data_IF_342712700403
#
_entry.id   IF_342712700403
#
_cell.length_a   1.000
_cell.length_b   1.000
_cell.length_c   1.000
_cell.angle_alpha   90.00
_cell.angle_beta   90.00
_cell.angle_gamma   90.00
#
_symmetry.space_group_name_H-M   'P 1'
#
loop_
_entity.id
_entity.type
_entity.pdbx_description
1 polymer ?
#
# COMPACT_ATOMS: atom_id res chain seq x y z
N UNK A 1 -0.90 0.72 -22.63
CA UNK A 1 -2.78 0.01 -21.69
C UNK A 1 -2.43 -1.45 -22.20
N UNK A 2 -2.94 -2.32 -21.29
CA UNK A 2 -2.70 -3.57 -21.86
C UNK A 2 -3.91 -4.10 -21.60
N UNK A 3 -4.13 -5.99 -22.32
CA UNK A 3 -5.21 -6.42 -23.01
C UNK A 3 -4.75 -7.88 -22.50
N UNK A 4 -5.58 -8.96 -21.72
CA UNK A 4 -5.13 -10.30 -21.90
C UNK A 4 -6.82 -10.94 -21.47
N UNK A 5 -6.72 -11.79 -21.53
CA UNK A 5 -7.55 -13.07 -20.86
C UNK A 5 -7.92 -13.94 -19.99
N UNK A 6 -8.52 -14.14 -19.31
CA UNK A 6 -8.67 -14.75 -18.08
C UNK A 6 -9.91 -15.46 -18.51
N UNK A 7 -9.51 -16.54 -18.28
CA UNK A 7 -10.86 -17.93 -18.74
C UNK A 7 -11.92 -17.35 -19.76
N UNK A 8 -11.34 -17.12 -20.85
CA UNK A 8 -11.71 -16.77 -22.10
C UNK A 8 -12.26 -15.39 -21.75
N UNK A 9 -12.68 -14.58 -20.68
CA UNK A 9 -13.05 -13.28 -20.73
C UNK A 9 -12.16 -12.28 -21.43
N UNK A 10 -12.43 -11.44 -21.43
CA UNK A 10 -11.34 -10.09 -21.99
C UNK A 10 -11.11 -9.10 -21.03
N UNK A 11 -10.17 -9.22 -20.87
CA UNK A 11 -9.74 -7.96 -19.52
C UNK A 11 -8.96 -6.99 -20.35
N UNK A 12 -8.97 -5.80 -19.25
CA UNK A 12 -8.12 -4.66 -19.93
C UNK A 12 -7.35 -4.01 -18.27
N UNK A 13 -6.57 -4.05 -18.78
CA UNK A 13 -4.99 -3.59 -17.75
C UNK A 13 -4.76 -2.26 -17.58
N UNK A 14 -4.42 -1.63 -16.24
CA UNK A 14 -3.66 -0.44 -15.78
C UNK A 14 -2.46 -1.07 -15.07
N UNK A 15 -1.26 -0.45 -15.25
CA UNK A 15 -0.12 -0.09 -14.67
C UNK A 15 -0.37 0.76 -13.59
N UNK A 16 -0.20 0.42 -12.51
CA UNK A 16 -0.02 1.21 -11.31
C UNK A 16 1.48 1.60 -10.39
N UNK A 17 2.27 2.22 -10.90
CA UNK A 17 3.28 2.31 -10.37
C UNK A 17 2.77 2.80 -8.80
N UNK A 18 3.41 1.90 -7.38
CA UNK A 18 3.21 2.64 -6.28
C UNK A 18 3.63 3.78 -5.93
N UNK A 19 2.84 4.84 -4.79
CA UNK A 19 3.44 5.88 -4.28
C UNK A 19 5.00 6.04 -4.20
N UNK A 20 5.28 7.42 -4.59
CA UNK A 20 7.03 7.39 -4.25
C UNK A 20 7.19 7.54 -2.35
N UNK A 21 8.54 6.93 -2.26
CA UNK A 21 8.49 6.07 -0.79
C UNK A 21 7.60 5.02 -0.38
N UNK A 22 7.12 4.45 -1.01
CA UNK A 22 6.79 3.04 -0.65
C UNK A 22 6.71 2.12 -1.76
N UNK A 23 7.10 0.61 -1.20
CA UNK A 23 7.65 -0.25 -1.80
C UNK A 23 6.08 -1.81 -1.61
N UNK A 24 6.16 -2.56 -2.37
CA UNK A 24 4.86 -3.67 -2.74
C UNK A 24 5.68 -4.45 -1.72
N UNK A 25 5.13 -5.55 -0.92
CA UNK A 25 5.40 -6.66 -0.54
C UNK A 25 4.63 -7.57 -0.21
N UNK A 26 5.06 -9.22 -0.47
CA UNK A 26 4.37 -10.37 -0.84
C UNK A 26 4.28 -11.01 0.83
N UNK A 27 3.73 -10.79 1.87
CA UNK A 27 3.56 -11.67 2.81
C UNK A 27 3.11 -13.29 3.06
N UNK A 28 4.22 -14.19 3.76
CA UNK A 28 3.57 -15.45 3.67
C UNK A 28 3.88 -15.58 4.79
N UNK A 29 2.41 -16.21 5.69
CA UNK A 29 2.17 -16.72 7.08
C UNK A 29 2.92 -17.91 7.05
N UNK A 30 3.95 -18.50 8.14
CA UNK A 30 4.48 -19.40 8.23
C UNK A 30 4.64 -20.27 9.77
N UNK A 31 5.04 -21.21 10.01
CA UNK A 31 4.72 -22.02 11.22
C UNK A 31 5.84 -21.83 11.63
N UNK A 32 5.75 -21.62 13.36
CA UNK A 32 6.39 -21.00 14.46
C UNK A 32 8.35 -20.75 13.73
N UNK A 33 8.68 -19.96 14.37
CA UNK A 33 10.14 -19.63 13.88
C UNK A 33 10.76 -20.35 14.79
N UNK A 34 11.71 -21.12 13.77
CA UNK A 34 12.63 -22.42 14.44
C UNK A 34 13.53 -22.09 15.62
N UNK A 35 13.13 -21.40 16.58
CA UNK A 35 14.09 -20.88 18.12
C UNK A 35 12.64 -21.37 19.04
N UNK A 36 13.13 -22.12 19.93
CA UNK A 36 12.56 -22.44 21.20
C UNK A 36 12.23 -21.36 22.37
N UNK A 37 12.82 -20.16 21.94
CA UNK A 37 12.66 -18.88 22.68
C UNK A 37 11.35 -17.88 22.32
N UNK A 38 10.47 -18.23 21.37
CA UNK A 38 9.43 -17.39 21.00
C UNK A 38 8.18 -17.40 22.22
N UNK A 39 7.57 -17.00 22.07
CA UNK A 39 5.88 -17.11 22.63
C UNK A 39 5.06 -18.06 21.55
N UNK A 40 4.86 -19.31 22.09
CA UNK A 40 4.08 -20.15 21.22
C UNK A 40 2.75 -19.55 20.21
N UNK A 41 2.29 -18.82 20.86
CA UNK A 41 1.17 -18.04 20.42
C UNK A 41 1.34 -16.97 19.53
N UNK A 42 2.64 -16.94 19.13
CA UNK A 42 3.39 -15.45 17.94
C UNK A 42 3.05 -15.95 16.95
N UNK A 43 2.52 -15.39 15.97
CA UNK A 43 2.24 -15.51 14.42
C UNK A 43 3.29 -15.16 13.84
N UNK A 44 3.96 -15.18 12.77
CA UNK A 44 4.92 -14.96 11.60
C UNK A 44 4.40 -14.94 10.43
N UNK A 45 4.99 -13.80 9.54
CA UNK A 45 5.09 -13.71 8.43
C UNK A 45 6.40 -13.58 7.92
N UNK A 46 6.44 -14.43 6.73
CA UNK A 46 7.81 -13.40 6.22
C UNK A 46 7.41 -12.95 4.56
N UNK A 47 8.62 -11.97 4.34
CA UNK A 47 8.17 -11.19 3.14
C UNK A 47 8.65 -12.41 1.83
N UNK A 48 7.79 -12.74 1.26
CA UNK A 48 8.03 -13.60 -0.44
C UNK A 48 8.73 -13.17 -1.62
N UNK A 49 7.98 -12.04 -1.32
CA UNK A 49 9.13 -10.89 -2.46
C UNK A 49 8.06 -9.54 -2.41
N UNK A 50 9.05 -8.53 -3.42
CA UNK A 50 8.45 -7.22 -3.56
C UNK A 50 7.95 -6.92 -5.04
N UNK A 51 7.34 -5.71 -4.83
CA UNK A 51 7.26 -5.11 -5.81
C UNK A 51 7.34 -3.62 -6.16
N UNK A 52 7.30 -2.79 -7.56
CA UNK A 52 6.98 -1.69 -7.60
C UNK A 52 5.91 -0.82 -7.96
N UNK A 53 5.36 -1.91 -9.07
CA UNK A 53 4.29 -1.59 -9.95
C UNK A 53 3.02 -2.81 -9.61
N UNK A 54 1.43 -2.37 -9.49
CA UNK A 54 0.53 -3.40 -9.86
C UNK A 54 -0.42 -3.03 -10.68
N UNK A 55 -0.84 -4.00 -11.35
CA UNK A 55 -2.08 -4.01 -12.47
C UNK A 55 -2.84 -4.01 -12.05
N UNK A 56 -3.79 -3.19 -12.05
CA UNK A 56 -5.53 -3.13 -12.16
C UNK A 56 -6.18 -3.99 -13.74
N UNK A 57 -6.77 -4.87 -13.07
CA UNK A 57 -7.76 -5.38 -14.53
C UNK A 57 -9.19 -5.34 -14.16
N UNK A 58 -9.78 -4.44 -15.01
CA UNK A 58 -11.46 -4.66 -15.16
C UNK A 58 -11.78 -6.06 -16.56
N UNK A 59 -12.93 -6.30 -16.52
CA UNK A 59 -13.61 -7.00 -17.53
C UNK A 59 -13.95 -5.84 -18.57
N UNK A 60 -13.78 -6.59 -20.16
CA UNK A 60 -14.09 -5.67 -21.14
C UNK A 60 -13.82 -4.24 -21.27
N UNK A 61 -13.62 -3.46 -19.98
CA UNK A 61 -12.69 -1.85 -20.11
C UNK A 61 -11.32 -2.08 -19.47
N UNK A 62 -10.45 -0.75 -19.83
CA UNK A 62 -9.46 -0.32 -18.68
C UNK A 62 -10.17 0.69 -17.47
N UNK A 63 -9.64 0.11 -16.95
CA UNK A 63 -10.25 0.61 -15.72
C UNK A 63 -9.36 2.23 -15.21
N UNK A 64 -10.39 3.08 -15.13
CA UNK A 64 -10.52 4.13 -14.31
C UNK A 64 -9.16 4.85 -13.59
N UNK A 65 -8.45 5.92 -13.89
CA UNK A 65 -7.41 6.36 -13.33
C UNK A 65 -7.34 7.06 -12.46
N UNK A 66 -8.62 7.06 -11.85
CA UNK A 66 -9.12 7.87 -10.59
C UNK A 66 -10.06 7.22 -9.62
N UNK A 67 -10.48 6.09 -10.03
CA UNK A 67 -11.15 4.90 -9.58
C UNK A 67 -10.45 3.93 -8.64
N UNK A 68 -11.41 2.95 -8.02
CA UNK A 68 -11.19 1.83 -7.35
C UNK A 68 -9.83 2.03 -6.71
N UNK A 69 -8.33 0.99 -7.02
CA UNK A 69 -7.20 0.74 -6.79
C UNK A 69 -6.55 1.81 -6.93
N UNK A 70 -6.35 2.68 -8.07
CA UNK A 70 -5.84 3.80 -8.15
C UNK A 70 -6.15 5.32 -7.03
N UNK A 71 -7.25 5.43 -6.70
CA UNK A 71 -7.45 5.98 -5.60
C UNK A 71 -7.07 5.39 -4.63
N UNK A 72 -7.30 4.24 -4.24
CA UNK A 72 -6.47 4.09 -2.81
C UNK A 72 -5.52 4.31 -2.79
N UNK A 73 -4.93 3.98 -4.00
CA UNK A 73 -3.29 3.99 -3.96
C UNK A 73 -3.07 5.39 -3.41
N UNK A 74 -3.56 6.52 -3.42
CA UNK A 74 -3.40 8.09 -3.19
C UNK A 74 -3.88 8.69 -1.45
N UNK A 75 -4.23 7.27 -0.95
CA UNK A 75 -4.33 7.54 0.05
C UNK A 75 -3.15 7.93 1.33
N UNK A 76 -1.50 6.80 0.77
CA UNK A 76 -0.23 7.22 1.61
C UNK A 76 -0.17 8.47 1.84
N UNK A 77 0.12 9.21 0.47
CA UNK A 77 0.09 10.37 0.73
C UNK A 77 -0.37 11.45 1.98
N UNK A 78 -1.94 11.32 1.69
CA UNK A 78 -2.92 12.09 2.63
C UNK A 78 -2.52 12.11 4.33
N UNK A 79 -2.32 10.23 3.87
CA UNK A 79 -2.11 10.21 5.62
C UNK A 79 -1.02 10.41 6.24
N UNK A 80 -0.32 10.77 5.21
CA UNK A 80 1.58 11.24 5.35
C UNK A 80 1.65 12.62 5.99
N UNK A 81 0.52 13.36 5.28
CA UNK A 81 0.66 14.81 5.77
C UNK A 81 -0.61 14.89 7.28
N UNK A 82 -1.83 14.10 7.37
CA UNK A 82 -2.38 14.17 8.21
C UNK A 82 -1.74 13.90 9.80
N UNK A 83 -1.07 12.90 9.90
CA UNK A 83 -0.11 12.28 11.26
C UNK A 83 1.45 13.22 11.08
N UNK A 84 1.49 13.88 10.14
CA UNK A 84 2.68 14.78 10.34
C UNK A 84 2.82 15.00 11.70
N UNK A 85 3.88 14.99 12.76
CA UNK A 85 4.41 16.06 13.46
C UNK A 85 3.59 17.18 13.27
N UNK A 86 3.28 18.06 14.56
CA UNK A 86 2.82 19.29 14.78
C UNK A 86 3.79 20.52 15.37
N UNK A 87 4.50 21.13 14.30
CA UNK A 87 5.19 21.98 14.87
C UNK A 87 5.10 22.66 16.05
N UNK A 88 5.83 22.62 16.85
CA UNK A 88 5.79 23.46 18.49
C UNK A 88 6.50 25.20 17.80
N UNK A 89 5.03 25.21 17.94
CA UNK A 89 4.85 26.62 17.78
C UNK A 89 5.51 27.04 19.19
N UNK A 90 6.46 27.89 19.60
CA UNK A 90 6.63 28.46 21.00
C UNK A 90 5.40 29.68 21.16
N UNK A 91 4.27 28.59 22.08
CA UNK A 91 3.25 29.57 22.60
C UNK A 91 3.98 30.91 23.96
N UNK A 92 4.80 31.02 23.82
CA UNK A 92 5.12 32.43 24.51
C UNK A 92 5.35 33.66 24.02
N UNK A 93 4.67 33.60 23.73
CA UNK A 93 4.22 35.39 23.18
C UNK A 93 2.59 35.63 22.79
N UNK A 94 2.13 34.85 24.29
CA UNK A 94 0.66 35.39 24.53
C UNK A 94 1.06 36.79 25.61
N UNK A 95 1.77 37.64 25.98
CA UNK A 95 2.44 38.42 26.29
C UNK A 95 1.13 39.18 26.30
N UNK A 96 0.06 39.44 27.82
CA UNK A 96 -0.74 40.25 28.07
C UNK A 96 0.08 41.53 28.68
N UNK A 97 -0.62 42.82 28.11
CA UNK A 97 -0.60 43.94 29.19
C UNK A 97 -2.14 44.14 29.96
#
# INVERSE_FOLDING_TARGET
ELWASFRGRRMGGRELPLPHGYQGVLLQEGESPPSDKGDPQERWVTVAGTFDIITDWEADVIPSPAGGLALALQWGPVASAIHAPVPETDSSEEAEP
#
